data_IF_997589620542
#
_entry.id   IF_997589620542
#
_cell.length_a   1.000
_cell.length_b   1.000
_cell.length_c   1.000
_cell.angle_alpha   90.00
_cell.angle_beta   90.00
_cell.angle_gamma   90.00
#
_symmetry.space_group_name_H-M   'P 1'
#
loop_
_entity.id
_entity.type
_entity.pdbx_description
1 polymer ?
#
# COMPACT_ATOMS: atom_id res chain seq x y z
N UNK A 1 -31.30 -18.09 61.08
CA UNK A 1 -29.82 -19.09 60.58
C UNK A 1 -29.92 -19.89 59.29
N UNK A 2 -28.86 -19.32 58.90
CA UNK A 2 -28.10 -20.12 57.56
C UNK A 2 -28.40 -19.37 56.42
N UNK A 3 -27.94 -18.49 56.02
CA UNK A 3 -27.69 -18.11 54.66
C UNK A 3 -26.95 -19.01 53.90
N UNK A 4 -27.51 -19.26 52.89
CA UNK A 4 -26.43 -20.37 51.58
C UNK A 4 -26.69 -19.53 50.93
N UNK A 5 -25.09 -18.88 50.37
CA UNK A 5 -24.29 -18.29 48.84
C UNK A 5 -24.20 -19.74 47.91
N UNK A 6 -24.95 -19.74 46.66
CA UNK A 6 -24.32 -20.37 45.81
C UNK A 6 -23.88 -19.33 44.36
N UNK A 7 -22.24 -19.48 44.64
CA UNK A 7 -21.72 -18.86 44.10
C UNK A 7 -21.23 -19.47 42.53
N UNK A 8 -21.89 -19.27 41.94
CA UNK A 8 -21.97 -20.18 40.60
C UNK A 8 -20.28 -19.08 40.03
N UNK A 9 -18.82 -19.62 40.06
CA UNK A 9 -17.72 -20.21 39.29
C UNK A 9 -18.42 -20.36 38.06
N UNK A 10 -18.53 -19.23 36.86
CA UNK A 10 -18.18 -19.30 35.38
C UNK A 10 -17.11 -19.13 35.24
N UNK A 11 -17.00 -20.44 34.94
CA UNK A 11 -15.88 -20.87 33.92
C UNK A 11 -15.25 -20.22 32.55
N UNK A 12 -14.86 -18.76 32.82
CA UNK A 12 -14.15 -18.06 30.91
C UNK A 12 -13.23 -19.63 30.44
N UNK A 13 -13.37 -20.40 29.58
CA UNK A 13 -12.94 -20.74 28.91
C UNK A 13 -12.46 -19.34 28.30
N UNK A 14 -11.37 -19.58 28.27
CA UNK A 14 -10.10 -18.66 27.68
C UNK A 14 -9.46 -19.65 26.77
N UNK A 15 -9.96 -19.23 25.55
CA UNK A 15 -9.65 -19.86 23.95
C UNK A 15 -7.97 -18.73 23.72
N UNK A 16 -7.01 -19.43 24.39
CA UNK A 16 -5.30 -18.83 23.83
C UNK A 16 -5.74 -19.58 22.08
N UNK A 17 -5.90 -19.07 21.37
CA UNK A 17 -5.82 -18.96 19.68
C UNK A 17 -4.18 -18.92 19.41
N UNK A 18 -3.48 -20.02 20.24
CA UNK A 18 -2.09 -20.00 19.93
C UNK A 18 -2.07 -19.44 18.10
N UNK A 19 -0.93 -18.89 17.80
CA UNK A 19 -1.16 -17.92 16.85
C UNK A 19 -0.21 -19.55 15.98
N UNK A 20 -0.84 -19.45 14.82
CA UNK A 20 -0.79 -20.48 13.72
C UNK A 20 -1.15 -19.56 12.42
N UNK A 21 -0.33 -19.85 11.57
CA UNK A 21 -0.28 -18.70 10.58
C UNK A 21 -1.20 -19.77 10.02
N UNK A 22 -2.41 -18.98 9.56
CA UNK A 22 -3.70 -19.00 8.79
C UNK A 22 -3.44 -19.08 7.74
N UNK A 23 -3.24 -19.53 6.63
CA UNK A 23 -3.05 -19.65 5.37
C UNK A 23 -4.54 -18.69 4.93
N UNK A 24 -3.79 -16.91 4.71
CA UNK A 24 -4.79 -16.11 4.20
C UNK A 24 -4.60 -16.44 3.00
N UNK A 25 -5.79 -17.41 2.40
CA UNK A 25 -5.98 -17.84 0.97
C UNK A 25 -6.12 -16.34 0.10
N UNK A 26 -5.97 -15.86 -0.90
CA UNK A 26 -6.01 -15.07 -1.33
C UNK A 26 -7.36 -13.94 -1.76
N UNK A 27 -7.03 -12.71 -1.09
CA UNK A 27 -8.49 -11.88 -1.19
C UNK A 27 -8.16 -11.08 -2.51
N UNK A 28 -8.72 -10.85 -3.87
CA UNK A 28 -8.89 -10.46 -4.74
C UNK A 28 -9.19 -9.08 -5.03
N UNK A 29 -8.71 -7.56 -4.48
CA UNK A 29 -9.13 -6.95 -5.03
C UNK A 29 -9.23 -6.22 -5.91
N UNK A 30 -8.36 -6.06 -6.74
CA UNK A 30 -8.45 -5.75 -8.26
C UNK A 30 -8.41 -4.59 -8.36
N UNK A 31 -8.06 -3.37 -7.63
CA UNK A 31 -7.83 -2.16 -7.18
C UNK A 31 -6.80 -1.36 -8.87
N UNK A 32 -7.97 -0.50 -9.43
CA UNK A 32 -7.00 0.19 -10.51
C UNK A 32 -6.70 1.88 -10.09
N UNK A 33 -5.81 2.02 -11.42
CA UNK A 33 -4.90 3.23 -11.11
C UNK A 33 -5.81 4.50 -11.98
N UNK A 34 -6.12 5.73 -10.79
CA UNK A 34 -6.49 7.13 -11.38
C UNK A 34 -5.87 6.72 -12.88
N UNK A 35 -6.17 8.26 -13.64
CA UNK A 35 -5.28 8.47 -14.92
C UNK A 35 -4.26 9.19 -13.98
N UNK A 36 -3.23 9.25 -14.63
CA UNK A 36 -2.25 10.13 -13.93
C UNK A 36 -1.68 11.80 -14.24
N UNK A 37 -2.40 12.13 -15.27
CA UNK A 37 -3.29 13.74 -15.43
C UNK A 37 -4.30 14.13 -14.37
N UNK A 38 -4.81 13.43 -13.48
CA UNK A 38 -5.21 13.57 -12.33
C UNK A 38 -4.53 13.83 -11.05
N UNK A 39 -3.33 13.45 -10.98
CA UNK A 39 -2.49 13.08 -9.87
C UNK A 39 -1.56 14.24 -9.65
N UNK A 40 -1.15 14.72 -8.80
CA UNK A 40 0.31 15.64 -9.14
C UNK A 40 0.76 15.54 -8.02
N UNK A 41 2.34 14.93 -7.68
CA UNK A 41 3.21 14.72 -6.95
C UNK A 41 4.15 16.29 -6.24
N UNK A 42 3.76 16.60 -5.16
CA UNK A 42 4.71 17.52 -4.35
C UNK A 42 6.53 17.08 -4.72
N UNK A 43 7.18 18.08 -4.85
CA UNK A 43 8.24 18.00 -4.93
C UNK A 43 9.71 17.57 -3.64
N UNK A 44 8.52 17.46 -2.74
CA UNK A 44 9.04 16.47 -1.80
C UNK A 44 9.12 15.58 -2.19
N UNK A 45 8.74 15.06 -3.23
CA UNK A 45 8.21 13.48 -3.62
C UNK A 45 9.20 13.59 -4.72
N UNK A 46 8.57 14.24 -5.46
CA UNK A 46 9.38 14.06 -6.77
C UNK A 46 10.84 13.92 -7.00
N UNK A 47 11.49 14.69 -6.41
CA UNK A 47 12.99 14.61 -6.54
C UNK A 47 13.21 13.51 -5.95
N UNK A 48 12.70 12.25 -5.30
CA UNK A 48 13.01 10.98 -5.63
C UNK A 48 12.69 9.80 -6.46
N UNK A 49 12.37 10.66 -7.53
CA UNK A 49 12.13 10.05 -8.61
C UNK A 49 13.17 10.22 -9.99
N UNK A 50 13.01 8.82 -10.76
CA UNK A 50 13.83 8.82 -12.05
C UNK A 50 13.31 9.57 -12.82
N UNK A 51 14.17 10.42 -13.65
CA UNK A 51 13.58 10.49 -15.05
C UNK A 51 13.22 9.86 -16.18
N UNK A 52 12.30 9.71 -16.80
CA UNK A 52 11.65 8.77 -17.49
C UNK A 52 12.41 8.48 -18.87
N UNK A 53 13.65 9.08 -19.13
CA UNK A 53 14.81 8.99 -20.09
C UNK A 53 15.57 7.90 -19.95
N UNK A 54 15.71 6.74 -17.92
CA UNK A 54 16.34 5.50 -18.32
C UNK A 54 15.67 4.33 -18.24
N UNK A 55 14.31 4.69 -18.86
CA UNK A 55 13.89 3.13 -18.44
C UNK A 55 13.77 2.37 -20.09
N UNK A 56 14.97 2.52 -21.10
CA UNK A 56 15.01 1.66 -22.08
C UNK A 56 16.46 0.65 -21.75
N UNK A 57 15.86 -0.57 -21.03
CA UNK A 57 17.05 -1.19 -20.79
C UNK A 57 17.18 -2.93 -21.15
N UNK A 58 17.16 -3.20 -21.74
CA UNK A 58 17.33 -4.75 -22.29
C UNK A 58 18.31 -5.46 -21.93
N UNK A 59 18.54 -6.31 -21.54
CA UNK A 59 19.67 -7.38 -21.11
C UNK A 59 18.86 -8.52 -20.63
N UNK A 60 19.11 -9.69 -20.97
CA UNK A 60 18.34 -10.87 -20.92
C UNK A 60 18.88 -11.33 -19.45
N UNK A 61 18.71 -10.93 -18.31
CA UNK A 61 19.14 -11.64 -16.85
C UNK A 61 18.11 -12.61 -16.29
N UNK A 62 18.58 -13.44 -15.74
CA UNK A 62 17.84 -14.76 -14.98
C UNK A 62 17.26 -13.86 -13.86
N UNK A 63 16.99 -12.85 -12.96
CA UNK A 63 16.59 -12.27 -12.35
C UNK A 63 15.74 -11.98 -12.54
N UNK A 64 15.71 -10.84 -14.09
CA UNK A 64 14.67 -10.31 -14.83
C UNK A 64 13.62 -11.43 -15.07
N UNK A 65 14.16 -12.57 -15.58
CA UNK A 65 12.79 -13.83 -15.91
C UNK A 65 12.31 -14.13 -14.72
N UNK A 66 12.67 -14.02 -14.11
CA UNK A 66 12.41 -14.40 -12.54
C UNK A 66 11.43 -13.94 -12.07
N UNK A 67 11.56 -12.53 -12.49
CA UNK A 67 10.58 -11.06 -11.97
C UNK A 67 9.62 -11.47 -12.97
N UNK A 68 9.32 -11.53 -14.20
CA UNK A 68 8.32 -11.82 -15.23
C UNK A 68 7.49 -12.57 -15.51
N UNK A 69 7.95 -14.07 -14.36
CA UNK A 69 7.47 -15.44 -14.34
C UNK A 69 6.47 -14.83 -12.97
N UNK A 70 6.66 -14.61 -12.37
CA UNK A 70 6.16 -14.10 -10.94
C UNK A 70 4.84 -12.39 -11.37
N UNK A 71 5.26 -11.56 -12.16
CA UNK A 71 4.24 -10.69 -12.91
C UNK A 71 3.14 -11.74 -13.95
N UNK A 72 3.63 -12.93 -14.87
CA UNK A 72 2.70 -13.49 -15.18
C UNK A 72 1.89 -14.45 -14.44
N UNK A 73 2.26 -15.06 -13.00
CA UNK A 73 1.68 -15.46 -12.53
C UNK A 73 0.68 -14.61 -11.52
N UNK A 74 0.57 -13.11 -11.16
CA UNK A 74 -0.02 -12.26 -10.71
C UNK A 74 -1.22 -12.20 -11.56
N UNK A 75 -0.84 -11.86 -12.66
CA UNK A 75 -1.85 -12.05 -13.69
C UNK A 75 -2.37 -13.16 -14.53
N UNK A 76 -2.20 -14.44 -13.94
CA UNK A 76 -3.09 -15.53 -14.36
C UNK A 76 -3.96 -15.50 -12.57
N UNK A 77 -3.60 -15.06 -11.43
CA UNK A 77 -4.35 -14.95 -10.48
C UNK A 77 -5.88 -14.22 -10.55
N UNK A 78 -5.85 -12.57 -11.37
CA UNK A 78 -6.13 -11.57 -11.72
C UNK A 78 -7.86 -12.63 -11.83
N UNK A 79 -7.52 -13.80 -13.12
CA UNK A 79 -8.61 -14.93 -13.85
C UNK A 79 -8.83 -15.96 -13.55
N UNK A 80 -7.83 -16.41 -12.41
CA UNK A 80 -7.93 -17.74 -11.46
C UNK A 80 -7.22 -17.86 -10.26
N UNK A 81 -8.25 -17.23 -9.33
CA UNK A 81 -7.94 -17.26 -7.61
C UNK A 81 -7.72 -18.43 -6.83
N UNK A 82 -6.61 -18.71 -7.19
CA UNK A 82 -5.54 -19.96 -6.68
C UNK A 82 -5.19 -19.85 -5.61
N UNK A 83 -5.35 -20.28 -4.26
CA UNK A 83 -4.82 -19.92 -3.35
C UNK A 83 -3.10 -20.91 -3.62
N UNK A 84 -3.47 -21.79 -4.39
CA UNK A 84 -1.93 -22.68 -4.58
C UNK A 84 -0.88 -21.98 -5.65
N UNK A 85 -1.15 -20.92 -6.03
CA UNK A 85 -0.47 -19.86 -7.24
C UNK A 85 -0.23 -18.85 -6.20
N UNK A 86 -0.98 -18.39 -5.30
CA UNK A 86 -0.73 -17.23 -5.02
C UNK A 86 0.46 -17.61 -3.73
N UNK A 87 0.38 -18.97 -3.14
CA UNK A 87 1.45 -19.33 -2.02
C UNK A 87 2.89 -19.08 -2.61
N UNK A 88 2.71 -19.92 -3.42
CA UNK A 88 4.11 -20.38 -4.57
C UNK A 88 4.78 -19.05 -4.99
N UNK A 89 3.43 -17.88 -5.58
CA UNK A 89 3.82 -16.45 -5.65
C UNK A 89 4.69 -15.56 -4.62
N UNK A 90 4.07 -15.81 -3.73
CA UNK A 90 3.78 -15.05 -2.13
C UNK A 90 5.24 -15.85 -1.97
N UNK A 91 5.83 -16.49 -1.91
CA UNK A 91 7.00 -17.24 -1.18
C UNK A 91 8.21 -16.91 -2.55
N UNK A 92 8.12 -17.32 -3.07
CA UNK A 92 9.23 -16.54 -4.56
C UNK A 92 9.47 -15.25 -4.54
N UNK A 93 8.12 -14.35 -4.02
CA UNK A 93 8.27 -12.80 -4.00
C UNK A 93 9.14 -12.56 -2.38
N UNK A 94 8.51 -12.99 -1.22
CA UNK A 94 9.62 -13.21 -0.31
C UNK A 94 11.28 -13.60 0.01
N UNK A 95 11.54 -14.80 -1.10
CA UNK A 95 12.87 -15.19 -1.28
C UNK A 95 13.68 -13.82 -2.21
N UNK A 96 12.97 -13.39 -3.45
CA UNK A 96 13.40 -12.60 -4.11
C UNK A 96 13.46 -10.67 -3.30
N UNK A 97 12.53 -10.44 -2.50
CA UNK A 97 12.58 -9.50 -1.38
C UNK A 97 14.09 -9.40 -0.54
N UNK A 98 14.49 -10.51 -0.06
CA UNK A 98 15.24 -10.71 1.42
C UNK A 98 16.45 -11.02 0.56
N UNK A 99 16.76 -11.81 -0.33
CA UNK A 99 17.87 -11.58 -0.84
C UNK A 99 18.87 -10.89 -1.94
N UNK A 100 17.66 -10.75 -3.28
CA UNK A 100 17.94 -10.27 -4.29
C UNK A 100 18.12 -9.09 -4.30
N UNK A 101 17.33 -8.17 -3.74
CA UNK A 101 17.30 -6.93 -3.88
C UNK A 101 17.79 -5.92 -3.11
N UNK A 102 18.52 -6.45 -1.85
CA UNK A 102 19.54 -6.21 -1.05
C UNK A 102 20.90 -6.25 -2.03
N UNK A 103 21.34 -7.15 -2.58
CA UNK A 103 22.37 -7.10 -3.18
C UNK A 103 22.47 -6.44 -4.39
N UNK A 104 20.99 -5.72 -4.93
CA UNK A 104 21.34 -4.76 -5.97
C UNK A 104 21.66 -3.18 -5.32
N UNK A 105 21.55 -3.05 -4.01
CA UNK A 105 21.97 -1.96 -3.36
C UNK A 105 23.83 -1.34 -3.73
N UNK A 106 24.60 -2.72 -3.68
CA UNK A 106 25.75 -2.87 -3.77
C UNK A 106 26.46 -2.66 -4.89
N UNK A 107 27.36 -2.19 -5.14
CA UNK A 107 27.82 -1.81 -6.26
C UNK A 107 28.36 -3.04 -6.77
N UNK A 108 28.37 -3.80 -7.36
CA UNK A 108 28.83 -5.44 -7.81
C UNK A 108 27.99 -5.16 -8.91
N UNK A 109 26.74 -4.85 -9.63
CA UNK A 109 26.50 -4.73 -10.50
C UNK A 109 26.45 -3.18 -11.86
N UNK A 110 26.80 -4.00 -13.32
CA UNK A 110 26.18 -2.49 -14.26
C UNK A 110 25.28 -1.99 -13.42
N UNK A 111 25.53 -0.67 -13.34
CA UNK A 111 24.24 0.42 -13.55
C UNK A 111 23.08 0.40 -13.88
N UNK A 112 23.62 -0.28 -14.83
CA UNK A 112 22.07 -1.03 -16.68
C UNK A 112 21.80 -1.85 -15.94
N UNK A 113 21.68 -3.20 -15.55
CA UNK A 113 21.39 -3.96 -15.19
C UNK A 113 20.50 -4.20 -13.60
N UNK A 114 21.25 -3.52 -12.57
CA UNK A 114 20.51 -3.43 -11.54
C UNK A 114 19.25 -2.60 -11.66
N UNK A 115 19.19 -1.47 -12.61
CA UNK A 115 18.00 -0.78 -12.66
C UNK A 115 17.06 -1.64 -13.52
N UNK A 116 17.37 -2.22 -14.22
CA UNK A 116 16.30 -3.46 -15.13
C UNK A 116 15.37 -4.53 -14.05
N UNK A 117 16.48 -4.98 -13.06
CA UNK A 117 16.03 -6.02 -12.46
C UNK A 117 15.04 -4.88 -11.44
N UNK A 118 15.89 -3.70 -10.61
CA UNK A 118 14.69 -2.81 -9.84
C UNK A 118 13.41 -2.44 -10.73
N UNK A 119 13.48 -1.67 -11.81
CA UNK A 119 12.42 -1.45 -12.32
C UNK A 119 11.01 -3.05 -12.48
N UNK A 120 11.57 -3.96 -12.99
CA UNK A 120 11.14 -5.16 -12.94
C UNK A 120 10.14 -5.41 -11.51
N UNK A 121 10.79 -5.09 -10.34
CA UNK A 121 10.89 -5.15 -8.94
C UNK A 121 9.56 -4.36 -8.46
N UNK A 122 9.69 -3.01 -9.28
CA UNK A 122 8.72 -2.19 -8.91
C UNK A 122 7.66 -2.25 -9.02
N UNK A 123 6.96 -2.64 -10.68
CA UNK A 123 6.23 -3.60 -11.63
C UNK A 123 5.46 -4.62 -10.74
N UNK A 124 6.34 -5.27 -10.51
CA UNK A 124 5.42 -7.15 -9.79
C UNK A 124 5.13 -6.08 -8.27
N UNK A 125 5.48 -5.41 -7.37
CA UNK A 125 4.97 -4.80 -6.27
C UNK A 125 3.52 -3.99 -6.30
N UNK A 126 3.70 -3.17 -7.47
CA UNK A 126 2.35 -2.24 -7.78
C UNK A 126 1.52 -3.47 -8.35
N UNK A 127 1.73 -4.30 -9.27
CA UNK A 127 0.97 -5.63 -9.80
C UNK A 127 0.49 -6.33 -8.44
N UNK A 128 0.94 -6.57 -7.51
CA UNK A 128 0.33 -7.65 -6.14
C UNK A 128 -0.46 -6.93 -5.19
N UNK A 129 -0.24 -5.47 -5.36
CA UNK A 129 -0.46 -4.45 -4.39
C UNK A 129 -2.26 -4.17 -5.11
N UNK A 130 -1.84 -3.34 -6.11
CA UNK A 130 -3.32 -3.76 -6.95
C UNK A 130 -4.23 -4.99 -7.08
N UNK A 131 -3.81 -6.29 -7.25
CA UNK A 131 -4.33 -7.63 -7.09
C UNK A 131 -5.01 -7.72 -5.19
N UNK A 132 -4.13 -7.95 -4.88
CA UNK A 132 -4.27 -8.40 -3.11
C UNK A 132 -5.08 -7.08 -2.13
N UNK A 133 -4.35 -6.03 -2.64
CA UNK A 133 -4.40 -4.97 -1.42
C UNK A 133 -3.53 -5.61 -0.17
N UNK A 134 -2.30 -6.21 -0.32
CA UNK A 134 -1.54 -6.64 1.13
C UNK A 134 -0.65 -5.62 1.35
N UNK A 135 -0.38 -5.05 2.41
CA UNK A 135 0.36 -4.16 2.82
C UNK A 135 2.28 -4.46 3.11
N UNK A 136 2.12 -5.01 2.82
CA UNK A 136 3.96 -5.78 2.38
C UNK A 136 4.35 -5.45 1.06
N UNK A 137 3.39 -5.40 -0.02
CA UNK A 137 4.11 -5.32 -1.36
C UNK A 137 3.83 -3.23 -1.55
N UNK A 138 3.46 -2.51 -0.61
CA UNK A 138 3.32 -1.22 -0.54
C UNK A 138 5.05 -0.77 0.58
N UNK A 139 4.81 -1.58 1.31
CA UNK A 139 6.02 -1.52 2.19
C UNK A 139 7.28 -1.50 1.17
N UNK A 140 7.46 -2.38 0.26
CA UNK A 140 8.43 -2.41 -0.43
C UNK A 140 8.84 -1.53 -1.44
N UNK A 141 7.75 -0.82 -1.77
CA UNK A 141 7.73 0.60 -2.61
C UNK A 141 7.81 1.46 -1.75
N UNK A 142 7.78 1.98 -0.61
CA UNK A 142 8.05 3.01 0.12
C UNK A 142 9.54 2.72 0.42
N UNK A 143 9.88 1.35 1.19
CA UNK A 143 11.34 1.33 1.01
C UNK A 143 12.27 1.85 -0.13
N UNK A 144 11.74 1.51 -1.47
CA UNK A 144 12.90 1.89 -2.72
C UNK A 144 12.58 3.46 -2.94
N UNK A 145 11.38 3.97 -2.39
CA UNK A 145 11.31 5.25 -2.98
C UNK A 145 12.17 6.17 -1.76
N UNK A 146 11.89 5.59 -0.30
CA UNK A 146 12.50 6.53 0.82
C UNK A 146 13.87 6.24 1.17
N UNK A 147 14.51 4.81 1.50
CA UNK A 147 14.97 4.02 2.29
C UNK A 147 16.36 3.57 1.41
N UNK A 148 16.28 3.11 0.11
CA UNK A 148 16.35 3.24 -1.36
C UNK A 148 17.72 4.08 -1.42
N UNK A 149 19.31 3.46 -1.54
CA UNK A 149 19.99 4.84 -1.90
C UNK A 149 19.91 5.31 -3.55
N UNK A 150 19.58 4.45 -4.26
CA UNK A 150 19.55 4.77 -5.81
C UNK A 150 17.89 5.38 -5.80
N UNK A 151 17.72 6.38 -6.81
CA UNK A 151 16.39 6.56 -7.14
C UNK A 151 16.17 5.21 -7.99
N UNK A 152 14.57 5.11 -8.06
CA UNK A 152 14.52 3.53 -8.63
C UNK A 152 12.72 3.91 -9.44
N UNK A 153 12.27 4.12 -8.65
CA UNK A 153 10.75 4.72 -9.15
C UNK A 153 10.18 5.82 -10.59
N UNK A 154 10.00 5.59 -11.34
CA UNK A 154 9.14 6.90 -12.20
C UNK A 154 8.07 7.55 -11.51
N UNK A 155 8.03 8.80 -12.16
CA UNK A 155 6.88 9.63 -12.01
C UNK A 155 5.23 8.84 -12.32
N UNK A 156 5.63 8.03 -13.23
CA UNK A 156 4.10 7.37 -13.84
C UNK A 156 4.22 6.12 -13.14
N UNK A 157 5.30 5.46 -12.87
CA UNK A 157 4.75 4.21 -11.45
C UNK A 157 4.32 4.92 -10.23
N UNK A 158 4.95 6.11 -9.78
CA UNK A 158 4.20 6.29 -8.76
C UNK A 158 2.83 6.56 -8.81
N UNK A 159 2.46 7.48 -9.77
CA UNK A 159 1.22 8.08 -9.85
C UNK A 159 0.21 6.88 -10.08
N UNK A 160 1.19 5.57 -10.68
CA UNK A 160 0.01 4.45 -10.77
C UNK A 160 -0.19 4.08 -9.62
N UNK A 161 0.67 4.36 -8.18
CA UNK A 161 0.04 3.77 -7.32
C UNK A 161 -0.12 4.37 -6.36
N UNK A 162 0.51 5.49 -5.83
CA UNK A 162 0.04 5.81 -5.03
C UNK A 162 -1.09 6.51 -4.06
N UNK A 163 -2.56 6.67 -5.30
CA UNK A 163 -4.06 6.17 -5.10
C UNK A 163 -4.26 5.19 -6.08
N UNK A 164 -5.00 3.83 -5.59
CA UNK A 164 -5.93 3.21 -6.50
C UNK A 164 -7.17 3.06 -5.92
N UNK A 165 -8.15 2.63 -7.07
CA UNK A 165 -9.57 2.32 -6.89
C UNK A 165 -10.69 1.47 -6.98
N UNK A 166 -11.80 1.50 -5.90
CA UNK A 166 -12.62 0.06 -7.17
C UNK A 166 -14.13 1.44 -6.73
N UNK A 167 -14.49 1.83 -7.49
CA UNK A 167 -15.69 3.22 -8.02
C UNK A 167 -15.18 3.62 -6.92
N UNK A 168 -15.84 4.00 -5.84
CA UNK A 168 -15.70 5.27 -5.12
C UNK A 168 -14.84 4.56 -3.72
N UNK A 169 -14.32 3.92 -3.93
CA UNK A 169 -13.67 3.15 -2.57
C UNK A 169 -11.97 3.59 -3.12
N UNK A 170 -11.51 4.19 -2.32
CA UNK A 170 -10.43 4.61 -2.45
C UNK A 170 -9.32 4.40 -2.10
N UNK A 171 -8.00 3.90 -2.36
CA UNK A 171 -6.61 3.19 -1.26
C UNK A 171 -6.26 4.27 -1.77
N UNK A 172 -5.39 4.73 -0.62
CA UNK A 172 -4.16 5.58 -0.28
C UNK A 172 -3.23 4.70 -0.21
N UNK A 173 -1.94 4.24 -0.95
CA UNK A 173 -1.47 3.05 -0.95
C UNK A 173 0.26 3.73 -0.75
N UNK A 174 0.07 4.76 -0.87
CA UNK A 174 2.12 5.48 -0.25
C UNK A 174 1.98 6.98 -0.19
N UNK A 175 2.17 6.95 1.44
CA UNK A 175 2.45 8.31 1.99
C UNK A 175 3.67 8.78 1.53
N UNK A 176 2.54 10.17 1.02
CA UNK A 176 3.51 11.17 0.21
C UNK A 176 3.03 12.75 -0.22
N UNK A 177 3.33 13.62 0.01
CA UNK A 177 2.65 14.79 -0.15
C UNK A 177 2.34 15.11 -1.67
N UNK A 178 1.25 15.38 -2.12
CA UNK A 178 0.56 14.50 -3.15
C UNK A 178 -1.00 15.23 -3.59
N UNK A 179 -2.05 15.92 -4.54
CA UNK A 179 -3.37 15.87 -5.30
C UNK A 179 -3.39 14.78 -5.60
N UNK A 180 -4.90 14.19 -5.62
CA UNK A 180 -5.60 13.86 -7.24
C UNK A 180 -6.64 14.68 -7.09
N UNK A 181 -7.47 14.48 -8.31
CA UNK A 181 -8.90 14.65 -8.60
C UNK A 181 -9.50 13.72 -9.27
N UNK A 182 -11.08 13.53 -9.12
CA UNK A 182 -11.28 12.87 -9.90
C UNK A 182 -13.27 12.99 -9.84
N UNK A 183 -13.96 12.53 -10.81
CA UNK A 183 -15.16 12.25 -10.44
C UNK A 183 -16.16 11.48 -9.85
N UNK A 184 -16.46 11.46 -9.21
CA UNK A 184 -17.35 10.99 -8.12
C UNK A 184 -18.63 9.48 -9.39
N UNK A 185 -18.77 8.66 -8.74
CA UNK A 185 -19.30 8.06 -9.70
C UNK A 185 -20.95 7.94 -9.89
N UNK A 186 -21.78 8.49 -8.74
CA UNK A 186 -22.81 9.79 -8.82
C UNK A 186 -23.08 11.26 -9.30
N UNK A 187 -21.80 11.40 -10.02
CA UNK A 187 -21.47 12.91 -10.49
C UNK A 187 -20.60 13.25 -9.32
N UNK A 188 -19.88 14.73 -9.17
CA UNK A 188 -19.67 15.80 -8.61
C UNK A 188 -17.88 15.91 -8.74
N UNK A 189 -17.11 16.40 -8.27
CA UNK A 189 -15.86 16.47 -8.37
C UNK A 189 -15.16 16.33 -6.77
N UNK A 190 -14.62 15.48 -6.93
CA UNK A 190 -13.79 15.03 -5.64
C UNK A 190 -12.50 15.12 -5.71
N UNK A 191 -11.70 16.05 -4.63
CA UNK A 191 -10.45 16.25 -4.93
C UNK A 191 -9.90 15.98 -3.21
N UNK A 192 -8.92 15.35 -3.08
CA UNK A 192 -7.67 14.90 -2.18
C UNK A 192 -6.39 15.33 -1.96
N UNK A 193 -5.93 16.23 -0.53
CA UNK A 193 -4.43 16.74 -0.86
C UNK A 193 -4.29 15.51 0.41
N UNK A 194 -3.19 15.41 -0.04
CA UNK A 194 -2.24 14.72 1.03
C UNK A 194 -1.26 15.46 1.32
N UNK A 195 -0.65 15.99 2.91
CA UNK A 195 0.23 16.81 3.55
C UNK A 195 1.02 15.79 4.18
N UNK A 196 1.72 15.65 3.87
CA UNK A 196 3.08 14.82 4.67
C UNK A 196 4.17 15.37 4.68
N UNK A 197 4.87 15.26 6.40
CA UNK A 197 6.44 15.58 6.72
C UNK A 197 7.26 14.53 6.61
N UNK A 198 6.81 13.29 6.00
CA UNK A 198 6.97 11.85 5.70
C UNK A 198 8.19 11.81 5.13
N UNK A 199 9.56 11.05 4.54
CA UNK A 199 9.91 10.09 5.61
C UNK A 199 10.75 10.58 7.13
N UNK A 200 10.82 12.44 7.04
CA UNK A 200 11.51 12.49 7.86
C UNK A 200 10.41 13.01 9.24
N UNK A 201 9.50 13.20 8.82
CA UNK A 201 8.52 13.04 10.34
C UNK A 201 7.54 12.15 9.88
N UNK A 202 6.44 11.71 10.70
CA UNK A 202 5.23 10.63 11.07
C UNK A 202 4.15 11.24 10.62
N UNK A 203 3.51 12.23 10.25
CA UNK A 203 2.18 13.12 10.37
C UNK A 203 2.04 12.67 8.97
N UNK A 204 0.53 13.09 8.69
CA UNK A 204 -0.09 12.86 7.18
C UNK A 204 -1.67 13.72 7.29
N UNK A 205 -1.84 14.74 6.61
CA UNK A 205 -2.84 15.37 6.75
C UNK A 205 -3.74 14.77 5.63
N UNK A 206 -5.02 14.39 5.28
CA UNK A 206 -5.60 14.18 3.77
C UNK A 206 -7.17 14.84 4.15
N UNK A 207 -6.96 15.76 3.39
CA UNK A 207 -8.04 17.10 3.19
C UNK A 207 -9.03 16.59 1.62
N UNK A 208 -10.17 16.68 2.19
CA UNK A 208 -11.09 16.49 1.42
C UNK A 208 -11.83 17.93 1.00
N UNK A 209 -11.78 18.04 -0.26
CA UNK A 209 -12.31 19.04 -1.37
C UNK A 209 -13.78 18.54 -2.01
N UNK A 210 -14.59 18.80 -1.66
CA UNK A 210 -16.43 18.30 -2.34
C UNK A 210 -17.00 19.87 -2.78
N UNK A 211 -17.77 19.55 -3.86
CA UNK A 211 -18.90 20.59 -4.04
C UNK A 211 -20.08 20.60 -3.22
N UNK A 212 -20.74 19.17 -3.06
CA UNK A 212 -21.52 18.96 -1.90
C UNK A 212 -21.31 17.67 -1.63
N UNK A 213 -21.95 16.86 0.01
CA UNK A 213 -21.69 15.73 0.39
C UNK A 213 -21.89 14.71 -0.24
N UNK A 214 -21.21 14.18 -0.17
CA UNK A 214 -20.59 12.53 -1.04
C UNK A 214 -20.46 11.34 -0.21
N UNK A 215 -21.14 10.11 -0.26
CA UNK A 215 -20.31 9.07 0.32
C UNK A 215 -19.37 8.10 -0.45
N UNK A 216 -18.16 8.01 0.27
CA UNK A 216 -16.92 7.52 -0.36
C UNK A 216 -16.19 6.66 0.94
N UNK A 217 -15.30 5.69 0.48
CA UNK A 217 -14.21 4.94 1.58
C UNK A 217 -13.17 4.97 1.24
N UNK A 218 -12.74 5.26 2.31
CA UNK A 218 -11.20 5.58 2.45
C UNK A 218 -10.56 4.69 3.35
N UNK A 219 -9.71 3.73 2.31
CA UNK A 219 -8.74 3.17 2.97
C UNK A 219 -7.60 3.24 3.23
N UNK A 220 -6.92 3.73 4.01
CA UNK A 220 -5.35 4.55 4.18
C UNK A 220 -4.27 2.95 4.65
N UNK A 221 -3.63 2.67 3.86
CA UNK A 221 -2.12 1.98 4.05
C UNK A 221 -1.86 2.16 5.34
N UNK A 222 -2.02 1.21 6.31
CA UNK A 222 -0.59 1.59 7.80
C UNK A 222 0.59 0.48 8.00
N UNK A 223 1.44 1.31 7.75
CA UNK A 223 2.72 0.23 6.94
C UNK A 223 3.11 -0.45 7.97
N UNK A 224 3.93 -1.86 7.90
CA UNK A 224 3.59 -3.01 8.93
C UNK A 224 5.48 -2.49 9.91
N UNK A 225 5.36 -1.72 10.04
CA UNK A 225 7.11 -1.20 10.48
C UNK A 225 6.10 -0.01 11.28
N UNK A 226 5.10 0.72 11.61
CA UNK A 226 4.55 1.28 12.66
C UNK A 226 4.27 0.85 14.14
N UNK A 227 4.21 2.20 14.78
CA UNK A 227 4.09 1.26 16.24
C UNK A 227 3.38 2.37 17.10
N UNK A 228 2.48 1.91 17.07
CA UNK A 228 1.19 2.59 18.01
C UNK A 228 0.54 3.57 17.01
N UNK A 229 0.19 3.51 15.66
CA UNK A 229 -0.12 4.21 14.69
C UNK A 229 -1.81 4.64 15.04
N UNK A 230 -1.87 6.00 14.89
CA UNK A 230 -3.55 6.38 15.02
C UNK A 230 -3.95 7.18 13.74
N UNK A 231 -5.31 7.33 13.41
CA UNK A 231 -6.04 7.38 12.66
C UNK A 231 -6.88 8.30 13.10
N UNK A 232 -7.73 9.62 12.91
CA UNK A 232 -8.52 10.42 13.64
C UNK A 232 -9.04 11.53 12.45
N UNK A 233 -10.18 11.50 12.53
CA UNK A 233 -10.80 12.90 12.41
C UNK A 233 -12.14 13.60 13.30
N UNK A 234 -11.40 15.03 13.86
CA UNK A 234 -11.55 15.41 15.11
C UNK A 234 -11.75 15.01 15.85
N UNK A 235 -12.47 14.62 16.44
CA UNK A 235 -12.35 13.53 17.99
C UNK A 235 -12.71 12.17 17.80
N UNK A 236 -12.96 11.61 16.61
CA UNK A 236 -13.20 10.06 16.24
C UNK A 236 -11.77 9.35 15.91
N UNK A 237 -11.67 8.44 16.50
CA UNK A 237 -10.18 7.68 16.51
C UNK A 237 -10.81 6.89 15.59
N UNK A 238 -10.43 6.11 14.08
CA UNK A 238 -10.24 4.78 13.39
C UNK A 238 -9.11 3.90 14.17
N UNK A 239 -9.90 2.46 13.75
CA UNK A 239 -8.86 1.12 14.19
C UNK A 239 -7.79 1.30 13.21
N UNK A 240 -6.43 1.18 13.61
CA UNK A 240 -5.38 1.55 12.60
C UNK A 240 -4.60 0.39 13.27
N UNK A 241 -4.26 -1.05 12.59
CA UNK A 241 -3.29 -1.60 12.85
C UNK A 241 -2.10 -1.47 11.45
N UNK A 242 -1.03 -1.96 12.47
CA UNK A 242 0.15 -1.75 11.42
C UNK A 242 -0.28 -3.30 9.88
N UNK A 243 0.39 -2.84 9.11
CA UNK A 243 0.61 -4.17 8.21
C UNK A 243 -1.26 -4.40 7.95
N UNK A 244 -2.07 -3.41 8.07
CA UNK A 244 -3.48 -3.32 7.75
C UNK A 244 -3.73 -2.23 7.08
N UNK A 245 -4.81 -1.70 6.30
CA UNK A 245 -5.50 -1.13 5.76
C UNK A 245 -6.36 -0.24 6.87
N UNK A 246 -6.58 1.22 7.45
CA UNK A 246 -7.54 1.20 8.20
C UNK A 246 -8.65 1.89 7.24
N UNK A 247 -9.76 1.07 7.83
CA UNK A 247 -10.72 2.03 6.62
C UNK A 247 -12.07 2.40 7.58
N UNK A 248 -12.23 3.68 6.32
CA UNK A 248 -12.86 5.21 6.44
C UNK A 248 -14.35 4.98 6.13
N UNK A 249 -15.37 4.78 6.43
CA UNK A 249 -16.77 4.36 5.81
C UNK A 249 -17.55 5.80 6.17
N UNK A 250 -17.77 6.72 4.99
CA UNK A 250 -18.20 7.89 5.77
C UNK A 250 -18.62 8.75 4.58
N UNK A 251 -19.85 9.63 5.06
CA UNK A 251 -20.08 11.02 4.34
C UNK A 251 -19.16 11.96 4.54
N UNK A 252 -18.26 12.52 3.44
CA UNK A 252 -17.17 13.66 3.41
C UNK A 252 -18.03 14.76 2.58
N UNK A 253 -17.78 15.95 3.95
CA UNK A 253 -18.11 17.44 3.63
C UNK A 253 -16.41 18.34 2.93
N UNK A 254 -16.71 18.93 2.71
CA UNK A 254 -15.57 19.99 1.67
C UNK A 254 -15.15 20.38 3.29
N UNK A 255 -13.67 20.01 2.95
CA UNK A 255 -12.80 20.74 4.35
C UNK A 255 -12.51 19.17 5.28
N UNK A 256 -13.41 17.88 5.01
CA UNK A 256 -12.61 16.93 5.86
C UNK A 256 -11.66 17.10 5.81
N UNK A 257 -10.91 16.91 7.17
CA UNK A 257 -9.84 16.20 7.55
C UNK A 257 -9.43 14.93 7.89
N UNK A 258 -8.25 13.94 7.33
CA UNK A 258 -8.12 12.49 8.02
C UNK A 258 -6.57 13.07 8.87
N UNK A 259 -6.29 12.51 10.40
CA UNK A 259 -4.93 12.77 10.48
C UNK A 259 -4.49 11.18 10.87
N UNK A 260 -3.24 10.83 10.18
CA UNK A 260 -2.67 9.88 10.36
C UNK A 260 -1.13 10.09 10.81
N UNK A 261 -1.20 9.60 12.58
CA UNK A 261 0.37 9.09 12.63
C UNK A 261 1.32 8.19 12.64
N UNK A 262 2.28 8.09 11.94
CA UNK A 262 2.77 6.52 11.98
C UNK A 262 4.45 6.42 12.89
N UNK A 263 4.18 6.29 14.18
CA UNK A 263 5.25 6.27 14.91
C UNK A 263 6.36 5.31 14.62
N UNK A 264 7.50 5.44 14.78
CA UNK A 264 8.27 4.37 14.51
C UNK A 264 9.14 4.25 16.38
#
# INVERSE_FOLDING_TARGET
MKSMRISAIIGIAVFIVSCANVDRGLNVINSVSFPTKNITLDNSVTQRLLTDSAANISGQNPLTAKLDEMISMAESLRKNQSDSVWNALSANWYDFGKGDVSILSADTLSNSEASAILSKWVDLNITLLKLSGEVKFGDAIEDLLYKFPRLVLTEAQLKSIIYTHIDDQIFINVIGSSNFNYQHTTGGNVKFTQQADYPLGNEMILTCEVGDVRYMDVFIRIPSWAVNPTVTHGNVKYVARPGEYCEIYRKWNNGDEIQVRLKN
#
